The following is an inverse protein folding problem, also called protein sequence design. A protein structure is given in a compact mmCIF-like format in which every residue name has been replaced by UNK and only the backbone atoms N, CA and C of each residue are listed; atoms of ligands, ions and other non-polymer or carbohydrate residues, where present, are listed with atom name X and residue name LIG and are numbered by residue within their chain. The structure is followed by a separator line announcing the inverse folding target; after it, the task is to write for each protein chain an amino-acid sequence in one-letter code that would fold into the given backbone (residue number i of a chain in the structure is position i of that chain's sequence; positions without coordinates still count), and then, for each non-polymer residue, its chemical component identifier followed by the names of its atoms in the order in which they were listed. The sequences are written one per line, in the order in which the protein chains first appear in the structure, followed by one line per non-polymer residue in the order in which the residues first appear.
data_IF_707267477443
#
_entry.id   IF_707267477443
#
_cell.length_a   1.000
_cell.length_b   1.000
_cell.length_c   1.000
_cell.angle_alpha   90.00
_cell.angle_beta   90.00
_cell.angle_gamma   90.00
#
_symmetry.space_group_name_H-M   'P 1'
#
loop_
_entity.id
_entity.type
_entity.pdbx_description
1 polymer ?
#
# COMPACT_ATOMS: atom_id res chain seq x y z
N UNK A 1 -60.01 -52.68 -36.08
CA UNK A 1 -59.49 -51.41 -35.01
C UNK A 1 -57.79 -51.16 -34.96
N UNK A 2 -57.13 -50.88 -35.70
CA UNK A 2 -55.72 -50.65 -35.66
C UNK A 2 -55.19 -49.48 -34.14
N UNK A 3 -54.78 -49.71 -33.46
CA UNK A 3 -54.59 -48.55 -32.22
C UNK A 3 -52.49 -48.31 -33.13
N UNK A 4 -52.95 -47.01 -33.50
CA UNK A 4 -51.64 -46.32 -33.49
C UNK A 4 -51.23 -45.46 -31.74
N UNK A 5 -49.81 -46.07 -31.67
CA UNK A 5 -48.87 -45.76 -30.34
C UNK A 5 -48.04 -44.44 -31.43
N UNK A 6 -48.16 -43.21 -30.71
CA UNK A 6 -47.44 -42.55 -30.85
C UNK A 6 -46.57 -42.26 -30.09
N UNK A 7 -45.20 -42.67 -30.50
CA UNK A 7 -44.44 -42.21 -29.02
C UNK A 7 -43.60 -40.83 -29.93
N UNK A 8 -44.09 -39.66 -29.10
CA UNK A 8 -43.15 -38.78 -29.13
C UNK A 8 -41.73 -38.45 -28.29
N UNK A 9 -40.88 -38.24 -29.29
CA UNK A 9 -39.57 -38.15 -29.41
C UNK A 9 -39.13 -36.99 -28.40
N UNK A 10 -38.71 -36.89 -27.30
CA UNK A 10 -38.36 -35.23 -26.51
C UNK A 10 -37.18 -35.20 -26.22
N UNK A 11 -36.88 -34.13 -27.87
CA UNK A 11 -35.35 -33.54 -27.66
C UNK A 11 -35.11 -32.74 -26.53
N UNK A 12 -34.25 -33.17 -25.27
CA UNK A 12 -33.75 -31.72 -24.61
C UNK A 12 -32.82 -31.47 -24.75
N UNK A 13 -32.80 -30.14 -25.06
CA UNK A 13 -32.15 -28.82 -25.65
C UNK A 13 -31.16 -29.06 -24.30
N UNK A 14 -29.88 -28.86 -24.08
CA UNK A 14 -29.08 -28.73 -23.20
C UNK A 14 -28.79 -27.08 -23.30
N UNK A 15 -28.81 -26.45 -22.75
CA UNK A 15 -28.31 -24.58 -23.24
C UNK A 15 -27.39 -24.85 -22.40
N UNK A 16 -26.01 -25.12 -22.51
CA UNK A 16 -24.39 -24.68 -21.57
C UNK A 16 -24.91 -23.26 -21.38
N UNK A 17 -24.78 -22.95 -20.11
CA UNK A 17 -24.54 -21.72 -19.40
C UNK A 17 -22.97 -21.59 -19.82
N UNK A 18 -22.30 -21.11 -21.06
CA UNK A 18 -20.96 -20.46 -21.43
C UNK A 18 -21.13 -19.18 -20.39
N UNK A 19 -20.61 -19.17 -19.03
CA UNK A 19 -20.62 -18.60 -18.38
C UNK A 19 -19.15 -17.74 -19.16
N UNK A 20 -19.37 -16.07 -20.09
CA UNK A 20 -18.13 -15.55 -20.04
C UNK A 20 -17.22 -14.57 -19.14
N UNK A 21 -15.70 -15.66 -18.94
CA UNK A 21 -15.43 -14.86 -18.23
C UNK A 21 -14.67 -13.48 -18.65
N UNK A 22 -15.24 -12.64 -17.60
CA UNK A 22 -14.74 -11.39 -18.33
C UNK A 22 -13.67 -11.44 -18.45
N UNK A 23 -12.55 -10.71 -19.47
CA UNK A 23 -10.69 -10.48 -18.78
C UNK A 23 -10.98 -10.19 -17.72
N UNK A 24 -10.25 -9.65 -16.74
CA UNK A 24 -9.69 -9.06 -15.73
C UNK A 24 -9.37 -7.80 -15.98
N UNK A 25 -9.82 -6.45 -15.87
CA UNK A 25 -8.91 -4.92 -16.54
C UNK A 25 -7.67 -5.02 -16.16
N UNK A 26 -6.58 -4.99 -17.05
CA UNK A 26 -5.22 -4.53 -17.39
C UNK A 26 -4.76 -3.01 -17.39
N UNK A 27 -6.01 -2.16 -17.55
CA UNK A 27 -5.74 -0.84 -17.95
C UNK A 27 -4.86 -0.32 -16.61
N UNK A 28 -4.18 0.66 -17.13
CA UNK A 28 -3.30 1.16 -16.02
C UNK A 28 -4.01 2.20 -15.60
N UNK A 29 -3.71 2.70 -13.83
CA UNK A 29 -4.41 3.76 -12.95
C UNK A 29 -3.29 4.34 -12.17
N UNK A 30 -3.02 5.31 -12.73
CA UNK A 30 -1.67 6.24 -11.77
C UNK A 30 -2.92 6.54 -10.59
N UNK A 31 -2.36 6.23 -9.43
CA UNK A 31 -3.36 6.54 -7.69
C UNK A 31 -2.84 8.50 -7.81
N UNK A 32 -4.05 8.00 -7.72
CA UNK A 32 -4.56 10.06 -7.60
C UNK A 32 -5.63 10.16 -6.71
N UNK A 33 -6.08 11.35 -5.92
CA UNK A 33 -7.24 11.66 -5.33
C UNK A 33 -7.22 13.33 -4.91
N UNK A 34 -8.70 13.44 -4.71
CA UNK A 34 -8.36 14.81 -4.27
C UNK A 34 -7.97 15.10 -2.77
N UNK A 35 -7.02 15.62 -2.63
CA UNK A 35 -6.27 15.86 -1.65
C UNK A 35 -7.89 16.80 -0.50
N UNK A 36 -7.36 15.72 1.06
CA UNK A 36 -8.12 16.18 2.35
C UNK A 36 -8.15 18.16 2.35
N UNK A 37 -9.19 18.50 2.88
CA UNK A 37 -9.47 19.77 2.90
C UNK A 37 -10.80 20.33 4.05
N UNK A 38 -11.14 21.47 4.35
CA UNK A 38 -12.54 21.64 4.61
C UNK A 38 -13.24 20.64 5.71
N UNK A 39 -12.69 20.14 6.66
CA UNK A 39 -12.76 19.14 6.98
C UNK A 39 -13.18 17.26 6.28
N UNK A 40 -12.84 17.30 5.57
CA UNK A 40 -13.32 16.25 4.99
C UNK A 40 -12.05 15.45 4.43
N UNK A 41 -11.61 14.16 4.69
CA UNK A 41 -10.94 13.34 4.13
C UNK A 41 -10.45 13.32 2.78
N UNK A 42 -9.45 12.97 2.19
CA UNK A 42 -9.09 12.83 0.89
C UNK A 42 -10.26 11.59 -0.07
N UNK A 43 -10.35 11.98 -0.85
CA UNK A 43 -11.44 11.03 -1.46
C UNK A 43 -10.59 10.88 -3.41
N UNK A 44 -10.59 9.23 -3.53
CA UNK A 44 -10.28 8.92 -4.87
C UNK A 44 -11.54 8.73 -6.01
N UNK A 45 -12.71 8.80 -5.33
CA UNK A 45 -13.44 8.61 -6.13
C UNK A 45 -14.32 7.25 -5.95
N UNK A 46 -15.45 7.11 -5.95
CA UNK A 46 -16.28 5.84 -5.70
C UNK A 46 -15.48 4.40 -6.60
N UNK A 47 -15.36 4.64 -7.89
CA UNK A 47 -15.24 3.90 -8.41
C UNK A 47 -13.95 3.03 -7.94
N UNK A 48 -12.39 4.03 -7.77
CA UNK A 48 -11.56 3.22 -7.10
C UNK A 48 -11.73 2.92 -5.95
N UNK A 49 -12.31 3.49 -5.40
CA UNK A 49 -12.76 3.14 -3.74
C UNK A 49 -13.19 1.52 -3.79
N UNK A 50 -14.36 1.10 -4.53
CA UNK A 50 -15.04 0.03 -4.68
C UNK A 50 -13.99 -0.80 -5.43
N UNK A 51 -12.85 -0.74 -5.94
CA UNK A 51 -12.11 -1.57 -6.79
C UNK A 51 -11.31 -2.05 -6.02
N UNK A 52 -10.51 -0.74 -4.74
CA UNK A 52 -9.91 -1.12 -4.02
C UNK A 52 -10.56 -2.25 -3.12
N UNK A 53 -11.84 -1.96 -2.28
CA UNK A 53 -12.58 -2.66 -1.25
C UNK A 53 -12.74 -4.18 -1.98
N UNK A 54 -12.54 -4.57 -3.05
CA UNK A 54 -13.00 -5.66 -3.81
C UNK A 54 -11.79 -6.46 -3.72
N UNK A 55 -10.45 -6.09 -3.52
CA UNK A 55 -9.21 -6.46 -3.37
C UNK A 55 -8.65 -6.64 -1.91
N UNK A 56 -8.94 -6.16 -1.23
CA UNK A 56 -9.07 -5.65 -0.03
C UNK A 56 -7.69 -4.91 0.05
N UNK A 57 -7.29 -3.86 -0.67
CA UNK A 57 -6.52 -2.76 -0.96
C UNK A 57 -6.86 -1.55 -0.06
N UNK A 58 -6.03 -0.42 0.09
CA UNK A 58 -6.93 0.30 1.07
C UNK A 58 -5.45 1.83 0.84
N UNK A 59 -6.04 2.55 0.74
CA UNK A 59 -5.41 4.07 1.11
C UNK A 59 -5.44 5.15 1.94
N UNK A 60 -6.58 5.04 2.62
CA UNK A 60 -7.01 5.49 4.51
C UNK A 60 -7.90 4.98 5.31
N UNK A 61 -8.01 4.93 6.40
CA UNK A 61 -9.09 4.33 7.27
C UNK A 61 -10.11 4.86 7.44
N UNK A 62 -10.76 4.67 8.84
CA UNK A 62 -11.83 5.57 9.19
C UNK A 62 -12.30 7.02 9.38
N UNK A 63 -12.90 7.63 8.68
CA UNK A 63 -13.06 9.61 9.63
C UNK A 63 -13.08 9.65 11.12
N UNK A 64 -13.61 8.48 11.20
CA UNK A 64 -13.81 8.57 13.15
C UNK A 64 -12.84 8.39 13.81
N UNK A 65 -12.09 7.76 13.59
CA UNK A 65 -10.29 7.74 14.19
C UNK A 65 -9.80 9.00 14.01
N UNK A 66 -8.84 9.53 14.69
CA UNK A 66 -7.53 10.29 14.81
C UNK A 66 -6.63 8.84 15.07
N UNK A 67 -6.42 8.36 13.99
CA UNK A 67 -5.31 7.15 13.62
C UNK A 67 -4.44 8.08 12.57
N UNK A 68 -3.21 7.95 12.34
CA UNK A 68 -2.36 8.07 11.47
C UNK A 68 -1.59 6.67 11.60
N UNK A 69 -1.19 6.64 9.68
CA UNK A 69 -0.44 5.31 9.39
C UNK A 69 1.21 5.76 8.10
N UNK A 70 1.93 6.46 9.10
CA UNK A 70 3.08 6.85 8.56
C UNK A 70 3.78 5.59 7.90
N UNK A 71 4.39 5.83 5.99
CA UNK A 71 4.74 4.75 5.24
C UNK A 71 6.21 5.77 5.08
N UNK A 72 6.83 5.13 4.15
CA UNK A 72 8.03 5.86 3.55
C UNK A 72 8.13 4.58 2.57
N UNK A 73 8.56 5.14 1.04
CA UNK A 73 9.23 4.54 0.00
C UNK A 73 10.66 4.74 -0.07
N UNK A 74 11.14 3.79 -0.06
CA UNK A 74 12.84 3.34 0.08
C UNK A 74 13.31 2.65 -1.23
N UNK A 75 13.45 3.45 -1.82
CA UNK A 75 14.35 3.19 -3.53
C UNK A 75 15.67 3.32 -3.74
N UNK A 76 16.14 4.19 -2.68
CA UNK A 76 17.61 4.23 -2.57
C UNK A 76 17.77 4.79 -1.50
N UNK A 77 19.30 4.61 -0.86
CA UNK A 77 19.41 5.47 0.53
C UNK A 77 20.18 6.86 0.13
N UNK A 78 19.91 8.27 1.18
CA UNK A 78 20.22 9.67 0.97
C UNK A 78 21.06 9.74 2.06
N UNK A 79 21.16 9.10 3.03
CA UNK A 79 21.87 9.68 4.70
C UNK A 79 20.61 10.12 5.59
N UNK A 80 19.72 9.93 5.45
CA UNK A 80 18.63 10.65 6.41
C UNK A 80 17.29 9.49 6.97
N UNK A 81 17.84 8.33 6.29
CA UNK A 81 16.88 7.38 6.89
C UNK A 81 17.34 6.82 8.46
N UNK A 82 18.86 7.46 8.80
CA UNK A 82 19.20 6.83 10.50
C UNK A 82 18.41 7.65 11.23
N UNK A 83 18.56 9.29 10.46
CA UNK A 83 18.13 10.04 11.48
C UNK A 83 16.16 10.16 11.43
N UNK A 84 15.58 9.57 10.45
CA UNK A 84 14.09 9.07 10.83
C UNK A 84 13.92 7.64 11.50
N UNK A 85 14.42 7.00 11.24
CA UNK A 85 14.20 5.88 12.42
C UNK A 85 14.98 6.24 14.00
N UNK A 86 15.73 6.99 14.07
CA UNK A 86 15.87 7.73 15.39
C UNK A 86 15.00 8.42 15.68
N UNK A 87 14.39 9.35 15.19
CA UNK A 87 13.21 10.44 15.51
C UNK A 87 11.88 9.38 15.69
N UNK A 88 11.44 7.89 14.86
CA UNK A 88 10.98 7.46 15.36
C UNK A 88 10.61 6.53 16.68
N UNK A 89 11.71 6.42 16.60
CA UNK A 89 12.30 4.98 18.08
C UNK A 89 12.08 6.05 19.57
N UNK A 90 12.57 7.73 19.59
CA UNK A 90 12.30 8.86 20.61
C UNK A 90 10.91 8.71 20.75
N UNK A 91 10.14 8.67 19.57
CA UNK A 91 8.86 9.53 19.92
C UNK A 91 7.87 7.99 19.71
N UNK A 92 8.07 6.74 19.56
CA UNK A 92 7.68 5.79 19.74
C UNK A 92 6.60 5.34 18.46
N UNK A 93 6.76 5.91 17.57
CA UNK A 93 6.15 6.07 16.27
C UNK A 93 5.99 4.87 15.58
N UNK A 94 5.04 3.73 14.99
CA UNK A 94 5.81 2.52 14.73
C UNK A 94 5.59 3.04 12.83
N UNK A 95 6.25 2.37 12.06
CA UNK A 95 6.35 3.10 10.38
C UNK A 95 6.23 1.95 9.49
N UNK A 96 6.03 2.01 8.16
CA UNK A 96 6.15 1.23 7.18
C UNK A 96 7.18 1.67 6.16
N UNK A 97 8.09 0.67 5.62
CA UNK A 97 8.83 1.01 4.63
C UNK A 97 8.93 0.00 3.75
N UNK A 98 8.64 0.62 2.70
CA UNK A 98 8.77 0.10 1.14
C UNK A 98 9.59 -0.15 0.63
N UNK A 99 10.60 -1.16 0.80
CA UNK A 99 11.75 -1.12 -0.09
C UNK A 99 11.72 -1.78 -0.91
N UNK A 100 12.78 -1.38 -2.28
CA UNK A 100 13.77 -2.24 -3.29
C UNK A 100 14.79 -2.69 -3.16
N UNK A 101 14.66 -3.61 -4.05
CA UNK A 101 15.78 -5.19 -4.58
C UNK A 101 16.96 -3.80 -4.46
N UNK A 102 16.92 -2.56 -4.86
CA UNK A 102 18.54 -1.64 -4.52
C UNK A 102 19.20 -1.30 -3.26
N UNK A 103 17.68 -0.91 -2.63
CA UNK A 103 18.09 -0.81 -1.14
C UNK A 103 18.04 -1.79 -0.47
N UNK A 104 17.51 -3.49 -0.89
CA UNK A 104 17.80 -4.15 0.54
C UNK A 104 19.81 -4.30 0.19
N UNK A 105 20.08 -4.21 -1.09
CA UNK A 105 21.55 -4.55 -1.41
C UNK A 105 22.31 -3.43 -0.69
N UNK A 106 22.28 -1.84 -0.96
CA UNK A 106 22.92 -1.11 -0.54
C UNK A 106 22.93 -0.65 0.76
N UNK A 107 21.69 -0.97 1.51
CA UNK A 107 21.69 -0.35 2.65
C UNK A 107 21.07 -1.37 3.92
N UNK A 108 21.56 -2.70 3.26
CA UNK A 108 21.16 -3.79 4.24
C UNK A 108 20.95 -3.71 6.01
N UNK A 109 21.98 -3.03 6.71
CA UNK A 109 21.70 -2.60 8.24
C UNK A 109 20.65 -1.77 8.24
N UNK A 110 20.51 -0.53 7.68
CA UNK A 110 19.45 0.04 7.44
C UNK A 110 18.11 -0.82 7.59
N UNK A 111 17.67 -1.72 6.92
CA UNK A 111 16.60 -2.78 7.02
C UNK A 111 16.74 -3.09 8.02
N UNK A 112 17.94 -3.92 8.33
CA UNK A 112 17.87 -4.66 9.89
C UNK A 112 17.18 -3.87 11.28
N UNK A 113 17.84 -2.46 11.05
CA UNK A 113 17.39 -1.68 11.96
C UNK A 113 15.76 -1.67 12.09
N UNK A 114 14.81 -1.66 10.96
CA UNK A 114 13.39 -1.12 10.58
C UNK A 114 12.89 -2.62 11.48
N UNK A 115 13.59 -3.62 10.87
CA UNK A 115 12.43 -4.58 11.49
C UNK A 115 13.09 -5.20 13.52
N UNK A 116 14.10 -4.71 13.64
CA UNK A 116 14.59 -5.04 14.50
C UNK A 116 14.10 -4.09 15.81
N UNK A 117 14.07 -2.44 15.26
CA UNK A 117 13.16 -1.32 15.81
C UNK A 117 11.89 -1.71 16.06
N UNK A 118 10.73 -2.81 15.30
CA UNK A 118 9.74 -2.81 15.51
C UNK A 118 8.74 -2.37 14.40
N UNK A 119 9.36 -1.39 13.15
CA UNK A 119 8.83 -1.24 12.08
C UNK A 119 8.75 -2.25 11.22
N UNK A 120 7.36 -2.22 10.75
CA UNK A 120 7.21 -3.02 9.30
C UNK A 120 7.73 -2.63 7.99
N UNK A 121 8.49 -3.72 7.18
CA UNK A 121 9.20 -4.12 6.16
C UNK A 121 8.23 -4.28 5.17
N UNK A 122 7.79 -3.20 3.92
CA UNK A 122 6.94 -3.49 2.55
C UNK A 122 7.18 -4.48 1.54
N UNK A 123 6.70 -4.49 0.12
CA UNK A 123 7.41 -4.71 -0.69
C UNK A 123 7.07 -3.64 -1.73
N UNK A 124 8.22 -2.99 -2.23
CA UNK A 124 8.18 -2.13 -3.56
C UNK A 124 8.55 -2.81 -4.68
N UNK A 125 9.12 -3.70 -4.93
CA UNK A 125 9.31 -4.47 -5.81
C UNK A 125 10.96 -4.80 -6.21
N UNK A 126 11.32 -5.63 -6.96
CA UNK A 126 12.68 -5.68 -7.19
C UNK A 126 13.60 -4.58 -7.43
N UNK A 127 12.76 -4.15 -8.57
CA UNK A 127 13.49 -3.38 -9.87
C UNK A 127 12.98 -2.34 -10.23
N UNK A 128 11.97 -2.10 -9.45
CA UNK A 128 10.77 -0.79 -9.42
C UNK A 128 10.33 -0.78 -11.20
N UNK A 129 9.86 -1.48 -11.51
CA UNK A 129 9.09 -1.32 -13.02
C UNK A 129 7.15 -1.20 -12.61
N UNK A 130 7.05 -0.45 -13.72
CA UNK A 130 5.51 -0.53 -14.33
C UNK A 130 4.67 -2.07 -14.43
N UNK A 131 4.41 -2.88 -12.90
CA UNK A 131 4.11 -3.92 -12.86
C UNK A 131 2.56 -4.06 -14.22
N UNK A 132 2.21 -2.87 -13.96
CA UNK A 132 0.89 -3.51 -15.80
C UNK A 132 1.33 -3.94 -16.73
N UNK A 133 2.77 -3.64 -16.91
CA UNK A 133 3.52 -3.52 -18.45
C UNK A 133 3.73 -5.23 -18.08
N UNK A 134 4.22 -6.12 -16.87
CA UNK A 134 4.50 -7.10 -16.57
C UNK A 134 3.93 -8.24 -17.30
N UNK A 135 4.12 -9.61 -17.55
CA UNK A 135 3.66 -10.80 -17.46
C UNK A 135 3.38 -11.14 -15.65
N UNK A 136 2.18 -12.07 -15.32
CA UNK A 136 2.11 -12.32 -13.93
C UNK A 136 3.32 -13.49 -13.36
N UNK A 137 3.97 -14.32 -14.39
CA UNK A 137 4.91 -14.57 -13.77
C UNK A 137 6.37 -13.31 -13.57
N UNK A 138 6.04 -12.76 -13.90
CA UNK A 138 7.38 -11.66 -13.97
C UNK A 138 6.69 -10.54 -12.21
N UNK A 139 6.01 -10.65 -12.30
CA UNK A 139 5.21 -9.79 -11.46
C UNK A 139 5.74 -10.33 -9.88
N UNK A 140 5.08 -11.80 -9.75
CA UNK A 140 5.81 -13.02 -8.89
C UNK A 140 6.92 -12.68 -8.76
N UNK A 141 7.98 -12.71 -9.83
CA UNK A 141 9.17 -12.78 -9.56
C UNK A 141 9.79 -11.65 -8.93
N UNK A 142 9.34 -10.64 -8.92
CA UNK A 142 10.18 -8.57 -8.48
C UNK A 142 9.44 -8.97 -6.96
N UNK A 143 8.01 -9.56 -7.45
CA UNK A 143 7.64 -9.98 -5.51
C UNK A 143 8.63 -10.43 -4.53
N UNK A 144 8.73 -11.65 -5.03
CA UNK A 144 9.77 -13.11 -4.15
C UNK A 144 10.99 -12.52 -4.33
N UNK A 145 11.69 -12.21 -4.69
CA UNK A 145 12.78 -11.75 -5.30
C UNK A 145 12.95 -10.57 -3.51
N UNK A 146 12.16 -9.18 -3.48
CA UNK A 146 12.27 -8.35 -2.47
C UNK A 146 11.91 -9.46 -1.43
N UNK A 147 10.92 -10.16 -1.07
CA UNK A 147 10.68 -10.96 -0.17
C UNK A 147 11.66 -11.61 0.29
N UNK A 148 12.31 -12.57 -0.18
CA UNK A 148 13.42 -13.87 0.00
C UNK A 148 14.68 -12.74 0.87
N UNK A 149 15.15 -12.03 -0.20
CA UNK A 149 16.29 -10.99 -0.06
C UNK A 149 15.86 -9.85 1.54
N UNK A 150 15.21 -9.68 1.73
CA UNK A 150 14.22 -9.13 3.06
C UNK A 150 14.19 -10.16 4.38
N UNK A 151 13.71 -11.57 3.92
CA UNK A 151 14.08 -12.68 4.93
C UNK A 151 15.82 -13.00 5.52
N UNK A 152 16.56 -13.18 4.06
CA UNK A 152 18.08 -13.10 4.66
C UNK A 152 18.38 -12.15 4.93
N UNK A 153 18.03 -10.93 5.04
CA UNK A 153 18.61 -9.80 5.76
C UNK A 153 18.65 -9.63 7.18
N UNK A 154 16.76 -10.04 7.26
CA UNK A 154 16.17 -9.37 9.03
C UNK A 154 15.72 -10.78 9.41
N UNK A 155 15.66 -11.83 9.08
CA UNK A 155 15.24 -12.66 9.25
C UNK A 155 13.76 -12.68 9.59
N UNK A 156 13.03 -11.85 9.01
CA UNK A 156 11.52 -11.27 9.20
C UNK A 156 10.91 -12.22 7.86
N UNK A 157 10.25 -13.48 8.61
CA UNK A 157 9.40 -14.37 7.51
C UNK A 157 8.43 -13.61 7.68
N UNK A 158 7.84 -13.53 5.98
CA UNK A 158 6.65 -13.26 5.08
C UNK A 158 7.04 -11.43 5.15
N UNK A 159 5.75 -11.21 4.17
CA UNK A 159 5.83 -9.52 4.18
C UNK A 159 4.26 -9.47 3.05
N UNK A 160 3.74 -8.80 4.22
CA UNK A 160 2.44 -9.00 3.79
C UNK A 160 1.69 -7.44 2.86
N UNK A 161 2.58 -6.29 2.76
CA UNK A 161 2.40 -5.46 2.38
C UNK A 161 2.95 -4.90 0.82
N UNK A 162 2.72 -4.47 0.02
CA UNK A 162 3.26 -4.25 -1.40
C UNK A 162 2.60 -2.92 -1.55
N UNK A 163 3.56 -1.87 -2.08
CA UNK A 163 3.28 -0.64 -2.43
C UNK A 163 3.25 -0.76 -4.12
N UNK A 164 2.41 -0.58 -5.05
CA UNK A 164 2.92 -1.04 -6.34
C UNK A 164 4.33 0.90 -6.65
N UNK A 165 4.99 0.17 -7.30
CA UNK A 165 5.95 1.52 -8.24
C UNK A 165 5.03 2.49 -9.27
N UNK A 166 5.50 3.51 -8.52
CA UNK A 166 4.59 4.92 -9.05
C UNK A 166 3.42 5.32 -8.46
N UNK A 167 3.05 4.19 -8.14
CA UNK A 167 1.40 4.59 -7.76
C UNK A 167 0.69 3.33 -8.88
N UNK A 168 1.42 3.23 -9.75
CA UNK A 168 0.61 2.35 -10.88
C UNK A 168 0.26 1.37 -10.88
N UNK A 169 -0.61 1.31 -11.12
CA UNK A 169 -1.89 -0.38 -10.60
C UNK A 169 -2.58 -0.31 -11.30
N UNK A 170 -3.47 -1.96 -11.67
CA UNK A 170 -4.61 -2.23 -12.36
C UNK A 170 -5.86 -3.44 -11.56
N UNK A 171 -7.04 -3.47 -12.40
CA UNK A 171 -7.13 -4.67 -11.39
C UNK A 171 -6.54 -5.90 -11.60
N UNK A 172 -5.86 -6.13 -12.79
CA UNK A 172 -5.29 -7.45 -12.55
C UNK A 172 -4.06 -7.45 -11.61
N UNK A 173 -3.21 -6.45 -11.52
CA UNK A 173 -2.05 -6.30 -10.76
C UNK A 173 -2.67 -6.38 -9.31
N UNK A 174 -3.96 -5.80 -9.06
CA UNK A 174 -4.33 -6.19 -7.74
C UNK A 174 -4.80 -7.55 -7.02
N UNK A 175 -5.12 -8.08 -7.85
CA UNK A 175 -5.65 -9.63 -7.97
C UNK A 175 -4.56 -10.48 -7.51
N UNK A 176 -3.44 -10.31 -8.43
CA UNK A 176 -2.24 -11.01 -8.48
C UNK A 176 -1.30 -11.00 -7.33
N UNK A 177 -1.33 -9.60 -6.70
CA UNK A 177 -0.73 -9.40 -5.37
C UNK A 177 -1.35 -10.03 -4.70
N UNK A 178 -3.12 -10.22 -4.20
CA UNK A 178 -4.22 -10.80 -3.38
C UNK A 178 -3.33 -12.25 -3.70
N UNK A 179 -3.29 -12.49 -4.88
CA UNK A 179 -2.85 -14.04 -4.68
C UNK A 179 -2.00 -14.11 -4.38
N UNK A 180 -0.99 -13.69 -4.18
CA UNK A 180 0.26 -13.94 -3.67
C UNK A 180 0.58 -13.57 -1.92
N UNK A 181 -0.68 -12.86 -1.61
CA UNK A 181 -0.93 -12.88 -0.23
C UNK A 181 -0.46 -11.30 0.18
N UNK A 182 -0.45 -10.62 -0.57
CA UNK A 182 -0.34 -9.03 -0.77
C UNK A 182 -1.44 -8.51 -0.09
N UNK A 183 -1.67 -7.16 0.84
CA UNK A 183 -2.15 -6.37 0.18
C UNK A 183 -1.38 -5.24 0.09
N UNK A 184 -2.37 -4.85 -0.68
CA UNK A 184 -2.09 -3.18 -1.78
C UNK A 184 -2.25 -2.10 -0.67
N UNK A 185 -0.85 -1.65 -0.40
CA UNK A 185 -1.62 -0.27 0.26
C UNK A 185 -0.99 1.61 -0.36
N UNK A 186 -1.73 1.72 -0.36
CA UNK A 186 -1.30 3.39 -1.03
C UNK A 186 -1.50 4.23 -0.26
N UNK A 187 -1.62 5.46 -0.39
CA UNK A 187 -1.56 6.83 0.66
C UNK A 187 -2.84 7.98 0.08
N UNK A 188 -3.09 8.63 1.31
CA UNK A 188 -4.45 9.89 0.78
C UNK A 188 -3.61 10.88 1.33
N UNK A 189 -1.81 11.16 1.84
CA UNK A 189 -1.23 12.20 1.94
C UNK A 189 -0.31 11.43 1.03
N UNK A 190 0.37 12.98 0.42
CA UNK A 190 1.87 12.80 -0.46
C UNK A 190 1.81 14.28 -0.65
N UNK A 191 3.26 14.53 -0.79
CA UNK A 191 3.72 15.88 -1.41
C UNK A 191 5.19 15.43 -1.91
N UNK A 192 5.58 16.44 -2.86
CA UNK A 192 6.45 16.03 -3.53
C UNK A 192 7.88 16.22 -2.80
N UNK A 193 8.71 15.52 -2.40
CA UNK A 193 9.25 14.94 -1.28
C UNK A 193 10.69 14.43 -2.03
N UNK A 194 10.34 13.97 -3.34
CA UNK A 194 11.77 12.79 -3.41
C UNK A 194 12.14 13.46 -4.28
N UNK A 195 12.52 14.92 -4.82
CA UNK A 195 13.17 15.35 -5.65
C UNK A 195 14.56 16.37 -4.74
N UNK A 196 15.96 15.54 -5.01
CA UNK A 196 16.84 15.68 -4.05
C UNK A 196 17.56 17.08 -4.23
N UNK A 197 17.20 17.56 -5.43
CA UNK A 197 18.06 18.77 -6.19
C UNK A 197 16.98 19.95 -6.00
N UNK A 198 15.91 19.97 -5.38
CA UNK A 198 15.15 20.73 -4.98
C UNK A 198 14.06 20.58 -3.83
N UNK A 199 15.22 20.49 -2.52
CA UNK A 199 14.47 20.49 -1.14
C UNK A 199 14.50 21.84 -1.03
N UNK A 200 13.15 21.87 -0.48
CA UNK A 200 12.42 23.15 0.23
C UNK A 200 12.57 23.76 1.85
N UNK A 201 12.93 23.09 2.63
CA UNK A 201 13.16 23.21 3.92
C UNK A 201 12.56 22.09 4.56
N UNK A 202 12.67 21.80 5.95
CA UNK A 202 11.55 21.69 7.01
C UNK A 202 10.51 22.18 6.79
N UNK A 203 10.43 23.06 7.17
CA UNK A 203 9.24 24.55 7.19
C UNK A 203 8.00 24.18 6.03
N UNK A 204 8.51 23.75 4.76
CA UNK A 204 7.77 23.47 3.60
C UNK A 204 7.26 21.74 3.97
N UNK A 205 8.33 21.04 4.18
CA UNK A 205 7.54 19.76 4.08
C UNK A 205 6.25 19.70 5.65
N UNK A 206 6.72 20.14 6.66
CA UNK A 206 5.62 20.15 8.12
C UNK A 206 4.73 21.25 7.38
N UNK A 207 4.57 21.89 6.45
CA UNK A 207 3.35 22.80 6.31
C UNK A 207 2.24 21.84 5.44
N UNK A 208 3.11 21.15 4.26
CA UNK A 208 2.59 20.15 3.38
C UNK A 208 1.87 19.45 3.93
N UNK A 209 2.72 18.89 5.13
CA UNK A 209 1.83 17.43 5.71
C UNK A 209 0.72 18.06 6.69
N UNK A 210 1.22 19.03 6.97
CA UNK A 210 0.01 19.69 8.13
C UNK A 210 -1.63 19.86 7.43
N UNK A 211 -1.07 20.57 6.34
CA UNK A 211 -2.14 21.00 5.36
C UNK A 211 -3.38 19.48 4.94
N UNK A 212 -2.49 18.41 5.41
CA UNK A 212 -3.76 17.32 4.10
C UNK A 212 -3.18 16.21 5.53
N UNK A 213 -3.44 16.39 6.46
CA UNK A 213 -3.50 15.20 7.38
C UNK A 213 -5.43 15.74 8.11
N UNK A 214 -5.58 14.48 7.93
CA UNK A 214 -6.97 14.28 8.36
C UNK A 214 -7.40 12.53 8.90
N UNK A 215 -8.25 12.10 9.79
CA UNK A 215 -8.60 11.28 10.48
C UNK A 215 -8.31 9.57 9.52
N UNK A 216 -7.33 8.76 10.19
CA UNK A 216 -7.39 7.67 9.12
C UNK A 216 -6.33 7.96 7.89
N UNK A 217 -5.32 8.86 8.13
CA UNK A 217 -4.62 9.02 6.60
C UNK A 217 -3.08 8.09 6.56
N UNK A 218 -2.75 8.07 5.52
CA UNK A 218 -2.04 7.14 5.27
C UNK A 218 -1.04 7.81 4.15
N UNK A 219 0.10 8.06 5.44
CA UNK A 219 1.17 9.60 4.78
C UNK A 219 2.36 8.70 3.78
N UNK A 220 2.01 8.74 2.69
CA UNK A 220 3.46 8.31 1.76
C UNK A 220 4.52 9.83 2.42
N UNK A 221 5.99 9.38 2.53
CA UNK A 221 6.66 10.33 2.63
C UNK A 221 8.09 9.58 2.08
N UNK A 222 9.47 10.39 1.69
CA UNK A 222 10.07 9.72 0.80
C UNK A 222 11.77 9.91 2.09
N UNK A 223 12.32 9.19 2.81
CA UNK A 223 13.54 9.21 3.63
C UNK A 223 14.71 9.53 2.77
N UNK A 224 14.60 10.22 1.76
CA UNK A 224 16.06 10.85 0.45
C UNK A 224 15.61 12.12 0.96
N UNK A 225 14.83 12.73 1.28
CA UNK A 225 14.98 14.19 1.92
C UNK A 225 15.19 14.70 3.45
N UNK A 226 16.29 15.19 3.18
CA UNK A 226 16.55 16.40 4.49
C UNK A 226 15.17 16.94 5.15
N UNK A 227 14.36 17.51 4.39
CA UNK A 227 13.66 18.24 4.51
C UNK A 227 12.22 17.17 5.77
N UNK A 228 12.06 15.83 5.35
CA UNK A 228 11.45 15.40 5.90
C UNK A 228 12.01 14.91 7.16
N UNK A 229 12.96 14.86 7.23
CA UNK A 229 13.96 14.33 8.27
C UNK A 229 14.07 14.83 9.37
N UNK A 230 14.62 16.52 8.82
CA UNK A 230 14.38 17.49 9.41
C UNK A 230 12.82 17.68 10.76
N UNK A 231 11.83 17.92 9.82
CA UNK A 231 10.25 18.21 10.00
C UNK A 231 9.83 16.77 11.03
N UNK A 232 10.56 15.62 10.45
CA UNK A 232 9.66 14.71 11.13
C UNK A 232 9.05 14.65 12.92
N UNK A 233 10.11 14.98 13.79
CA UNK A 233 9.79 14.99 14.84
C UNK A 233 9.10 16.20 15.08
N UNK A 234 8.86 17.41 14.64
CA UNK A 234 7.99 18.68 14.96
C UNK A 234 6.37 17.79 14.52
N UNK A 235 6.50 17.49 13.40
CA UNK A 235 5.18 17.06 13.02
C UNK A 235 4.14 15.63 13.54
N UNK A 236 5.22 15.11 14.18
CA UNK A 236 5.00 13.98 15.21
C UNK A 236 4.33 14.62 16.36
N UNK A 237 5.54 15.15 17.19
CA UNK A 237 4.63 16.00 18.09
C UNK A 237 3.68 17.12 18.43
N UNK A 238 3.70 17.66 16.97
CA UNK A 238 2.10 18.26 16.89
C UNK A 238 1.25 18.01 16.37
N UNK A 239 0.70 16.86 16.22
CA UNK A 239 0.11 16.25 15.72
C UNK A 239 -0.39 15.03 16.69
N UNK A 240 0.57 14.80 17.50
CA UNK A 240 0.46 14.04 18.64
C UNK A 240 -1.04 15.15 19.98
N UNK A 241 -0.08 16.39 20.00
CA UNK A 241 -0.67 17.62 20.99
C UNK A 241 -2.53 17.40 20.21
N UNK A 242 -2.40 17.47 18.32
CA UNK A 242 -3.76 17.96 18.54
C UNK A 242 -4.80 16.58 18.37
N UNK A 243 -4.37 15.51 19.27
CA UNK A 243 -5.26 14.33 19.55
C UNK A 243 -4.99 13.23 18.50
N UNK A 244 -4.34 13.05 17.81
CA UNK A 244 -3.22 11.61 17.06
C UNK A 244 -3.03 11.27 17.26
N UNK A 245 -3.28 9.33 17.00
CA UNK A 245 -2.49 8.57 17.75
C UNK A 245 -1.85 8.01 16.18
N UNK A 246 -0.63 7.78 16.39
CA UNK A 246 0.60 6.94 15.07
C UNK A 246 0.18 5.40 15.48
N UNK A 247 -0.25 4.73 14.15
CA UNK A 247 -0.90 3.12 14.64
C UNK A 247 0.07 2.32 13.37
N UNK A 248 0.40 1.02 13.19
CA UNK A 248 1.16 0.47 12.35
C UNK A 248 0.19 -0.37 11.27
N UNK A 249 0.34 -0.47 10.31
CA UNK A 249 -0.55 -0.96 8.99
C UNK A 249 -1.27 -2.32 9.69
N UNK A 250 -0.43 -2.98 10.42
CA UNK A 250 -0.86 -4.41 11.13
C UNK A 250 -1.83 -3.74 11.92
N UNK A 251 -1.72 -3.07 13.13
CA UNK A 251 -2.93 -2.58 13.59
C UNK A 251 -4.07 -1.82 12.78
N UNK A 252 -3.95 -1.47 11.89
CA UNK A 252 -4.96 -1.01 10.57
C UNK A 252 -5.67 -2.49 10.04
N UNK A 253 -5.05 -3.59 9.60
CA UNK A 253 -5.88 -4.71 8.76
C UNK A 253 -6.30 -5.48 10.41
N UNK A 254 -5.70 -5.25 11.59
CA UNK A 254 -6.42 -6.37 13.05
C UNK A 254 -7.51 -5.34 12.72
N UNK A 255 -7.68 -4.26 12.73
CA UNK A 255 -8.82 -3.71 13.40
C UNK A 255 -10.13 -3.74 11.99
N UNK A 256 -10.21 -3.50 10.44
CA UNK A 256 -10.53 -3.51 9.67
C UNK A 256 -11.13 -5.20 9.84
N UNK A 257 -10.65 -6.48 10.44
CA UNK A 257 -10.51 -7.96 10.07
C UNK A 257 -11.61 -8.36 11.51
N UNK A 258 -11.84 -7.20 12.80
CA UNK A 258 -12.34 -7.35 13.36
C UNK A 258 -13.68 -6.28 13.18
N UNK A 259 -14.25 -5.36 12.46
CA UNK A 259 -15.28 -4.49 12.20
C UNK A 259 -15.86 -5.72 10.81
N UNK A 260 -15.14 -6.71 10.29
CA UNK A 260 -15.65 -7.49 8.92
C UNK A 260 -15.47 -8.46 9.29
N UNK A 261 -15.80 -9.49 9.83
CA UNK A 261 -15.07 -10.87 10.06
C UNK A 261 -15.98 -11.50 8.53
N UNK A 262 -16.02 -10.99 7.85
CA UNK A 262 -16.48 -11.66 6.64
C UNK A 262 -15.38 -11.57 5.32
N UNK A 263 -13.64 -10.56 5.83
CA UNK A 263 -12.84 -10.42 5.11
C UNK A 263 -11.58 -11.84 5.26
N UNK A 264 -11.47 -12.68 6.64
CA UNK A 264 -11.15 -13.92 6.64
C UNK A 264 -11.22 -14.28 5.94
N UNK A 265 -11.69 -14.72 4.82
CA UNK A 265 -11.50 -16.57 3.64
C UNK A 265 -10.41 -15.56 2.53
#
# INVERSE_FOLDING_TARGET
MKKVINIGLVFFLLFGFVQSVSAISNNAIHWGFKKAGNGEQADAGQEYEALLEKYGAFYKGSPDDKILYLTFDNGYENGYTKQVLDVLKKEKVPATFFVTGHYLRTAPDLTKRMVNEGHIVGNHSWSHPDLTNMSVPKIKQELNKVKKETERITGQKGMQYLRPPRGILSERTLKVAQEAGYTHVLWSLAYKDWEVNHQKGWKYAYDQILAQVHPGAVLLLHSVSKDNADALEKVIQDLKKQGYSFKSLDDFVMKEQIKNPALTM
#
